data_IF_479923787833
#
_entry.id   IF_479923787833
#
_cell.length_a   1.000
_cell.length_b   1.000
_cell.length_c   1.000
_cell.angle_alpha   90.00
_cell.angle_beta   90.00
_cell.angle_gamma   90.00
#
_symmetry.space_group_name_H-M   'P 1'
#
loop_
_entity.id
_entity.type
_entity.pdbx_description
1 polymer ?
#
# COMPACT_ATOMS: atom_id res chain seq x y z
N UNK A 1 -5.53 3.13 6.33
CA UNK A 1 -5.82 3.29 4.45
C UNK A 1 -7.16 3.53 4.63
N UNK A 2 -7.52 3.28 3.67
CA UNK A 2 -9.07 2.83 3.78
C UNK A 2 -9.68 1.73 4.65
N UNK A 3 -10.84 1.47 4.78
CA UNK A 3 -11.58 0.83 5.78
C UNK A 3 -11.57 -0.93 4.37
N UNK A 4 -11.02 -2.31 5.46
CA UNK A 4 -11.12 -3.31 5.13
C UNK A 4 -9.66 -3.28 4.33
N UNK A 5 -8.67 -2.42 4.09
CA UNK A 5 -7.36 -3.10 3.71
C UNK A 5 -6.95 -3.92 4.35
N UNK A 6 -6.18 -5.12 3.75
CA UNK A 6 -5.41 -5.78 4.02
C UNK A 6 -4.36 -5.83 5.21
N UNK A 7 -3.66 -4.79 5.18
CA UNK A 7 -3.00 -3.95 5.99
C UNK A 7 -3.54 -3.46 7.86
N UNK A 8 -4.71 -2.41 7.54
CA UNK A 8 -5.13 -2.38 8.07
C UNK A 8 -5.79 -3.35 9.18
N UNK A 9 -6.59 -4.88 8.48
CA UNK A 9 -6.61 -5.68 9.16
C UNK A 9 -6.05 -6.34 9.88
N UNK A 10 -4.33 -6.95 9.37
CA UNK A 10 -3.03 -7.24 9.99
C UNK A 10 -2.91 -6.54 11.59
N UNK A 11 -2.91 -5.01 11.33
CA UNK A 11 -2.54 -3.86 12.35
C UNK A 11 -3.70 -4.50 13.36
N UNK A 12 -4.87 -4.35 13.38
CA UNK A 12 -6.13 -4.82 13.56
C UNK A 12 -6.34 -6.29 14.88
N UNK A 13 -5.38 -6.92 14.28
CA UNK A 13 -5.50 -8.47 14.61
C UNK A 13 -4.00 -8.35 15.57
N UNK A 14 -3.02 -7.55 15.47
CA UNK A 14 -1.85 -7.19 16.01
C UNK A 14 -2.47 -6.31 17.79
N UNK A 15 -3.25 -5.24 17.29
CA UNK A 15 -3.70 -4.40 18.39
C UNK A 15 -4.46 -5.49 19.25
N UNK A 16 -5.11 -6.53 18.82
CA UNK A 16 -6.02 -7.08 19.65
C UNK A 16 -5.37 -8.40 20.24
N UNK A 17 -3.98 -8.44 19.76
CA UNK A 17 -3.40 -10.17 20.28
C UNK A 17 -2.09 -9.18 21.34
N UNK A 18 -2.34 -9.81 22.89
CA UNK A 18 -1.68 -9.25 24.02
C UNK A 18 -0.18 -9.66 23.69
N UNK A 19 0.06 -10.49 22.95
CA UNK A 19 1.81 -10.93 22.30
C UNK A 19 2.23 -9.81 21.89
N UNK A 20 1.56 -9.17 20.97
CA UNK A 20 2.23 -7.57 20.57
C UNK A 20 2.80 -6.79 21.07
N UNK A 21 2.05 -6.50 21.87
CA UNK A 21 2.58 -5.69 23.17
C UNK A 21 1.81 -4.25 22.72
N UNK A 22 0.94 -3.78 22.11
CA UNK A 22 -0.07 -2.81 21.17
C UNK A 22 -0.96 -2.19 21.84
N UNK A 23 -1.53 -2.66 23.02
CA UNK A 23 -2.48 -2.42 24.06
C UNK A 23 -2.90 -1.10 23.99
N UNK A 24 -3.50 -0.12 23.98
CA UNK A 24 -3.88 0.90 23.66
C UNK A 24 -3.61 1.52 22.95
N UNK A 25 -3.24 1.44 21.72
CA UNK A 25 -2.92 1.89 20.22
C UNK A 25 -4.40 1.21 19.49
N UNK A 26 -4.55 3.25 18.99
CA UNK A 26 -5.90 2.70 17.92
C UNK A 26 -5.60 2.65 16.27
N UNK A 27 -6.17 2.17 15.88
CA UNK A 27 -5.55 2.48 14.01
C UNK A 27 -6.96 3.09 13.84
N UNK A 28 -6.94 4.29 13.15
CA UNK A 28 -7.49 4.93 12.49
C UNK A 28 -7.92 5.12 11.60
N UNK A 29 -8.91 4.58 10.50
CA UNK A 29 -9.06 4.19 8.96
C UNK A 29 -9.84 5.68 8.24
N UNK A 30 -8.97 5.46 6.94
CA UNK A 30 -9.53 7.05 6.35
C UNK A 30 -9.11 6.56 4.70
N UNK A 31 -8.21 7.22 3.96
CA UNK A 31 -8.28 6.91 2.48
C UNK A 31 -6.52 7.11 2.50
N UNK A 32 -5.79 6.82 1.49
CA UNK A 32 -4.41 7.09 1.07
C UNK A 32 -3.70 8.41 1.05
N UNK A 33 -4.88 9.52 0.58
CA UNK A 33 -5.10 10.66 0.33
C UNK A 33 -4.90 11.43 2.35
N UNK A 34 -5.50 10.89 2.55
CA UNK A 34 -6.10 11.30 4.14
C UNK A 34 -4.61 10.88 4.74
N UNK A 35 -4.46 9.68 4.43
CA UNK A 35 -3.61 9.27 5.42
C UNK A 35 -1.99 10.07 5.34
N UNK A 36 -1.59 10.16 4.04
CA UNK A 36 -0.53 11.21 3.57
C UNK A 36 -0.42 12.08 4.51
N UNK A 37 -1.45 13.37 4.48
CA UNK A 37 -1.58 14.46 4.73
C UNK A 37 -1.38 14.18 6.06
N UNK A 38 -1.53 13.49 7.16
CA UNK A 38 -1.49 13.42 8.34
C UNK A 38 -0.72 13.00 8.76
N UNK A 39 0.45 12.09 7.96
CA UNK A 39 1.74 11.81 7.92
C UNK A 39 2.74 13.25 7.55
N UNK A 40 2.50 13.89 6.71
CA UNK A 40 2.93 15.16 6.01
C UNK A 40 2.73 16.22 7.54
N UNK A 41 1.73 16.26 7.83
CA UNK A 41 1.30 17.43 9.14
C UNK A 41 2.34 17.14 10.30
N UNK A 42 2.01 15.63 10.73
CA UNK A 42 2.53 15.54 12.18
C UNK A 42 4.22 15.37 11.76
N UNK A 43 5.07 15.15 11.00
CA UNK A 43 6.14 15.52 9.86
C UNK A 43 6.79 16.89 10.85
N UNK A 44 5.50 17.81 9.72
CA UNK A 44 6.25 19.09 9.79
C UNK A 44 5.97 19.74 11.13
N UNK A 45 4.96 19.07 11.73
CA UNK A 45 5.18 19.60 13.73
C UNK A 45 5.99 18.55 14.61
N UNK A 46 6.96 18.03 14.29
CA UNK A 46 8.01 16.87 14.74
C UNK A 46 7.13 16.00 15.82
N UNK A 47 6.19 15.64 15.77
CA UNK A 47 5.37 14.81 16.04
C UNK A 47 5.78 13.13 15.63
N UNK A 48 5.92 12.19 16.46
CA UNK A 48 5.98 10.66 15.60
C UNK A 48 4.81 10.04 15.35
N UNK A 49 4.81 9.64 14.04
CA UNK A 49 4.07 8.91 13.89
C UNK A 49 4.10 7.74 12.96
N UNK A 50 3.34 7.14 13.30
CA UNK A 50 3.66 5.18 12.40
C UNK A 50 2.04 5.39 11.45
N UNK A 51 2.50 4.80 10.14
CA UNK A 51 1.46 4.33 8.99
C UNK A 51 1.57 3.36 8.15
N UNK A 52 0.86 3.10 7.19
CA UNK A 52 1.06 1.73 6.74
C UNK A 52 2.04 2.56 5.25
N UNK A 53 3.08 2.06 5.12
CA UNK A 53 3.79 2.37 3.80
C UNK A 53 4.39 1.26 2.58
N UNK A 54 4.38 1.57 1.55
CA UNK A 54 4.53 1.14 0.60
C UNK A 54 5.75 1.38 -0.54
N UNK A 55 6.39 0.50 -0.92
CA UNK A 55 6.96 1.06 -2.41
C UNK A 55 6.70 0.28 -3.47
N UNK A 56 6.46 0.45 -4.64
CA UNK A 56 6.86 1.79 -5.23
C UNK A 56 5.88 2.39 -4.87
N UNK A 57 6.15 3.92 -4.34
CA UNK A 57 4.99 4.69 -3.89
C UNK A 57 5.71 6.04 -3.94
N UNK A 58 5.52 7.30 -5.18
CA UNK A 58 6.30 8.53 -5.23
C UNK A 58 6.41 9.21 -3.96
N UNK A 59 5.02 9.64 -3.36
CA UNK A 59 5.46 10.60 -2.24
C UNK A 59 6.18 10.09 -1.03
N UNK A 60 5.85 8.23 -0.42
CA UNK A 60 6.35 7.71 0.47
C UNK A 60 8.13 7.64 0.13
N UNK A 61 8.19 7.50 -1.40
CA UNK A 61 9.75 7.89 -1.64
C UNK A 61 10.26 9.12 -1.84
N UNK A 62 9.34 10.29 -1.60
CA UNK A 62 10.21 11.46 -1.15
C UNK A 62 10.00 12.10 0.08
N UNK A 63 9.20 11.19 1.02
CA UNK A 63 9.20 11.07 2.33
C UNK A 63 10.44 10.81 3.01
N UNK A 64 11.18 11.88 4.52
CA UNK A 64 12.19 11.30 5.20
C UNK A 64 11.86 10.12 6.48
N UNK A 65 11.02 9.00 5.85
CA UNK A 65 10.66 7.55 6.50
C UNK A 65 11.46 6.46 6.91
N UNK A 66 11.23 5.99 7.81
CA UNK A 66 12.24 4.37 7.57
C UNK A 66 10.99 3.28 7.53
N UNK A 67 11.30 2.17 7.03
CA UNK A 67 10.79 1.01 7.24
C UNK A 67 11.02 0.34 8.51
N UNK A 68 9.84 -0.18 8.90
CA UNK A 68 10.09 -0.83 10.29
C UNK A 68 10.68 -2.01 9.96
N UNK A 69 11.31 -2.68 10.33
CA UNK A 69 11.91 -4.28 10.85
C UNK A 69 11.29 -4.96 11.96
N UNK A 70 11.24 -6.31 12.32
CA UNK A 70 11.03 -6.98 13.15
C UNK A 70 9.75 -7.49 13.32
N UNK A 71 8.64 -7.69 11.81
CA UNK A 71 7.28 -7.58 11.89
C UNK A 71 7.14 -9.38 11.69
N UNK A 72 8.53 -9.91 11.23
CA UNK A 72 7.85 -11.31 10.79
C UNK A 72 7.51 -11.85 9.55
N UNK A 73 6.34 -13.02 9.69
CA UNK A 73 5.88 -13.26 8.69
C UNK A 73 4.35 -12.91 8.98
N UNK A 74 4.55 -11.12 9.63
CA UNK A 74 3.18 -10.79 9.47
C UNK A 74 2.28 -10.27 8.29
N UNK A 75 2.88 -10.58 7.53
CA UNK A 75 2.18 -9.85 5.85
C UNK A 75 2.73 -8.34 5.50
N UNK A 76 3.60 -7.93 6.20
CA UNK A 76 4.56 -6.97 5.71
C UNK A 76 5.72 -7.41 5.57
N UNK A 77 6.36 -6.40 4.63
CA UNK A 77 7.45 -6.63 4.11
C UNK A 77 7.70 -7.08 2.16
N UNK A 78 8.35 -7.84 1.58
CA UNK A 78 8.31 -8.04 0.21
C UNK A 78 6.96 -8.76 0.12
N UNK A 79 6.56 -8.00 -1.35
CA UNK A 79 5.10 -8.11 -1.56
C UNK A 79 5.41 -8.18 -3.24
N UNK A 80 4.31 -9.11 -3.16
CA UNK A 80 3.57 -9.27 -4.78
C UNK A 80 2.79 -9.59 -5.32
N UNK A 81 2.47 -8.32 -6.33
CA UNK A 81 1.11 -7.85 -6.85
C UNK A 81 0.75 -9.06 -7.50
N UNK A 82 -0.50 -9.47 -7.84
CA UNK A 82 -1.02 -10.52 -9.10
C UNK A 82 -2.46 -9.54 -9.72
N UNK A 83 -2.06 -10.20 -11.13
CA UNK A 83 -3.83 -9.74 -11.96
C UNK A 83 -4.46 -11.39 -11.66
N UNK A 84 -5.82 -11.04 -11.15
CA UNK A 84 -6.91 -11.87 -10.53
C UNK A 84 -8.06 -11.77 -11.66
N UNK A 85 -8.84 -12.98 -12.36
CA UNK A 85 -9.56 -12.51 -12.93
C UNK A 85 -10.88 -13.67 -12.37
N UNK A 86 -11.98 -13.54 -12.83
CA UNK A 86 -13.22 -14.26 -12.91
C UNK A 86 -13.03 -15.83 -12.93
N UNK A 87 -13.48 -16.85 -12.35
CA UNK A 87 -13.48 -17.98 -13.05
C UNK A 87 -14.01 -18.29 -14.43
N UNK A 88 -13.35 -18.67 -15.25
CA UNK A 88 -14.01 -18.81 -16.67
C UNK A 88 -13.43 -17.94 -17.27
N UNK A 89 -12.97 -16.44 -16.89
CA UNK A 89 -12.62 -15.24 -18.17
C UNK A 89 -11.55 -15.27 -19.25
N UNK A 90 -10.70 -16.16 -19.06
CA UNK A 90 -9.42 -16.15 -19.92
C UNK A 90 -10.58 -17.20 -21.20
N UNK A 91 -10.99 -17.91 -20.76
CA UNK A 91 -11.83 -18.96 -21.45
C UNK A 91 -12.65 -18.25 -22.70
N UNK A 92 -13.85 -17.65 -21.80
CA UNK A 92 -14.56 -17.17 -22.46
C UNK A 92 -14.06 -15.27 -23.15
N UNK A 93 -12.98 -14.99 -22.85
CA UNK A 93 -12.49 -13.83 -23.47
C UNK A 93 -10.91 -14.01 -23.54
N UNK A 94 -10.60 -14.75 -24.44
CA UNK A 94 -9.09 -15.50 -25.18
C UNK A 94 -8.57 -14.38 -25.46
N UNK A 95 -8.66 -13.53 -26.53
CA UNK A 95 -7.85 -12.00 -26.62
C UNK A 95 -7.58 -11.61 -24.87
N UNK A 96 -8.12 -10.86 -24.59
CA UNK A 96 -8.26 -10.22 -23.10
C UNK A 96 -7.37 -11.18 -22.26
N UNK A 97 -7.50 -12.22 -22.14
CA UNK A 97 -6.83 -13.64 -21.16
C UNK A 97 -5.64 -13.51 -21.85
N UNK A 98 -5.11 -13.42 -22.61
CA UNK A 98 -3.68 -13.03 -23.86
C UNK A 98 -3.05 -12.21 -23.28
N UNK A 99 -3.64 -11.16 -23.21
CA UNK A 99 -3.69 -9.42 -22.83
C UNK A 99 -2.78 -9.80 -21.52
N UNK A 100 -3.73 -10.09 -20.73
CA UNK A 100 -3.99 -10.01 -19.03
C UNK A 100 -2.62 -11.31 -18.71
N UNK A 101 -2.06 -12.11 -19.13
CA UNK A 101 -1.67 -13.37 -19.02
C UNK A 101 0.17 -12.78 -19.61
N UNK A 102 0.40 -11.43 -20.46
CA UNK A 102 1.62 -11.04 -20.52
C UNK A 102 1.55 -9.79 -19.58
N UNK A 103 0.58 -9.46 -19.62
CA UNK A 103 0.61 -7.57 -18.58
C UNK A 103 2.07 -8.43 -17.40
N UNK A 104 2.80 -7.32 -17.06
CA UNK A 104 3.35 -7.21 -16.38
C UNK A 104 4.29 -5.81 -15.66
N UNK A 105 4.35 -5.78 -15.14
CA UNK A 105 5.14 -4.09 -14.58
C UNK A 105 6.30 -4.89 -13.75
N UNK A 106 7.38 -3.81 -13.78
CA UNK A 106 7.93 -3.73 -13.03
C UNK A 106 8.18 -1.86 -12.38
N UNK A 107 9.01 -2.00 -11.19
CA UNK A 107 9.23 -0.62 -10.19
C UNK A 107 9.84 0.64 -10.87
N UNK A 108 10.47 0.51 -12.48
CA UNK A 108 10.83 1.57 -12.86
C UNK A 108 9.87 2.18 -13.25
N UNK A 109 8.64 1.35 -14.45
CA UNK A 109 7.57 1.74 -14.92
C UNK A 109 6.40 1.89 -13.76
N UNK A 110 6.38 1.88 -12.72
CA UNK A 110 4.94 2.15 -12.28
C UNK A 110 5.51 3.35 -11.04
N UNK A 111 6.79 3.03 -11.11
CA UNK A 111 7.11 4.86 -10.44
C UNK A 111 7.31 6.24 -11.72
N UNK A 112 7.45 5.63 -12.72
CA UNK A 112 7.32 6.88 -13.96
C UNK A 112 5.84 6.98 -13.81
N UNK A 113 4.93 5.89 -14.11
CA UNK A 113 3.67 6.78 -13.94
C UNK A 113 2.87 6.94 -12.98
N UNK A 114 2.94 6.94 -11.92
CA UNK A 114 2.47 7.51 -10.35
C UNK A 114 3.36 9.19 -10.44
N UNK A 115 4.68 9.28 -10.53
CA UNK A 115 5.06 10.11 -10.87
C UNK A 115 4.38 11.80 -11.61
N UNK A 116 4.04 10.97 -13.00
CA UNK A 116 3.01 11.97 -13.78
C UNK A 116 1.89 12.12 -13.53
N UNK A 117 1.21 11.02 -12.82
CA UNK A 117 -0.38 11.56 -11.94
C UNK A 117 0.05 12.70 -10.75
N UNK A 118 0.34 12.43 -9.90
CA UNK A 118 1.28 12.90 -8.88
C UNK A 118 1.19 14.56 -9.26
N UNK A 119 1.95 14.68 -10.72
CA UNK A 119 2.24 16.52 -10.92
C UNK A 119 1.46 16.61 -11.83
N UNK A 120 -0.07 16.29 -11.85
CA UNK A 120 -1.12 17.00 -12.56
C UNK A 120 -0.85 16.13 -14.29
N UNK A 121 -0.45 14.88 -14.46
CA UNK A 121 -0.40 13.96 -15.61
C UNK A 121 -1.95 13.52 -15.64
N UNK A 122 -2.92 13.26 -16.55
CA UNK A 122 -3.44 12.08 -16.86
C UNK A 122 -2.55 10.59 -16.75
N UNK A 123 -3.16 9.74 -16.60
CA UNK A 123 -2.93 8.46 -16.67
C UNK A 123 -3.49 8.19 -18.10
N UNK A 124 -2.73 8.52 -19.21
CA UNK A 124 -3.06 8.07 -20.61
C UNK A 124 -2.66 6.68 -20.75
#
# INVERSE_FOLDING_TARGET
>A
IEAGNDGNRIILDMIKNPKDNLEGFELVESSEAGMLTQAEQSMKNNEWIAFLGWTPHPVMGAMKITYLDGMGDSGFGAATVYTNVRKGYTTECPNAGKFIANLKFNLDMEGEMMDAILKGGDAQ
#
